data_IF_362015955751
#
_entry.id   IF_362015955751
#
_cell.length_a   1.000
_cell.length_b   1.000
_cell.length_c   1.000
_cell.angle_alpha   90.00
_cell.angle_beta   90.00
_cell.angle_gamma   90.00
#
_symmetry.space_group_name_H-M   'P 1'
#
loop_
_entity.id
_entity.type
_entity.pdbx_description
1 polymer ?
#
# COMPACT_ATOMS: atom_id res chain seq x y z
N UNK A 1 -8.49 5.61 -4.08
CA UNK A 1 -7.66 6.40 -5.38
C UNK A 1 -7.50 5.80 -6.56
N UNK A 2 -7.35 5.40 -7.86
CA UNK A 2 -6.85 5.23 -8.43
C UNK A 2 -6.36 5.91 -9.94
N UNK A 3 -5.08 5.14 -10.02
CA UNK A 3 -4.43 6.15 -11.15
C UNK A 3 -4.47 5.30 -12.58
N UNK A 4 -4.88 5.67 -13.54
CA UNK A 4 -5.60 5.33 -15.16
C UNK A 4 -4.79 5.98 -16.14
N UNK A 5 -4.45 5.27 -17.38
CA UNK A 5 -3.86 5.77 -18.72
C UNK A 5 -2.51 4.93 -18.50
N UNK A 6 -2.21 5.21 -19.72
CA UNK A 6 -1.14 5.15 -21.08
C UNK A 6 0.24 5.08 -20.72
N UNK A 7 1.03 3.86 -20.62
CA UNK A 7 2.63 3.79 -20.39
C UNK A 7 3.21 5.39 -20.18
N UNK A 8 3.80 5.99 -19.49
CA UNK A 8 4.19 7.33 -19.42
C UNK A 8 3.92 8.37 -19.30
N UNK A 9 2.18 8.25 -18.95
CA UNK A 9 0.78 8.87 -18.92
C UNK A 9 1.07 10.25 -17.50
N UNK A 10 2.77 9.58 -16.61
CA UNK A 10 2.75 9.88 -15.60
C UNK A 10 1.94 9.38 -14.10
N UNK A 11 1.62 8.58 -14.57
CA UNK A 11 0.59 7.49 -13.54
C UNK A 11 1.54 7.56 -11.74
N UNK A 12 2.97 7.00 -12.40
CA UNK A 12 3.92 6.78 -10.87
C UNK A 12 3.82 8.63 -10.21
N UNK A 13 4.04 9.34 -11.31
CA UNK A 13 4.68 11.02 -10.76
C UNK A 13 3.57 11.36 -9.95
N UNK A 14 2.03 11.08 -10.51
CA UNK A 14 1.19 11.70 -9.71
C UNK A 14 0.76 10.80 -8.53
N UNK A 15 1.32 9.32 -8.34
CA UNK A 15 0.67 8.47 -6.92
C UNK A 15 2.23 9.08 -5.77
N UNK A 16 3.27 8.65 -6.60
CA UNK A 16 4.12 8.90 -5.57
C UNK A 16 5.15 10.20 -5.56
N UNK A 17 5.05 10.79 -7.39
CA UNK A 17 6.38 11.73 -7.38
C UNK A 17 7.43 11.58 -7.08
N UNK A 18 8.00 12.48 -6.96
CA UNK A 18 9.48 12.63 -6.52
C UNK A 18 9.70 12.92 -4.96
N UNK A 19 11.19 13.30 -4.63
CA UNK A 19 11.11 13.74 -3.17
C UNK A 19 11.06 15.02 -3.53
N UNK A 20 11.17 15.94 -4.38
CA UNK A 20 10.92 17.48 -4.15
C UNK A 20 9.68 17.80 -4.75
N UNK A 21 8.93 16.95 -5.34
CA UNK A 21 7.77 17.11 -5.83
C UNK A 21 6.98 15.68 -5.29
N UNK A 22 6.42 15.58 -4.26
CA UNK A 22 5.88 14.07 -3.43
C UNK A 22 4.31 14.36 -4.17
N UNK A 23 4.01 12.60 -4.72
CA UNK A 23 2.35 12.69 -5.04
C UNK A 23 1.91 12.54 -3.94
N UNK A 24 0.46 12.00 -4.52
CA UNK A 24 -0.54 11.41 -3.81
C UNK A 24 -0.09 10.75 -2.40
N UNK A 25 0.31 9.54 -2.68
CA UNK A 25 0.71 8.57 -2.10
C UNK A 25 1.46 9.56 -0.74
N UNK A 26 2.07 9.61 -0.49
CA UNK A 26 3.03 10.31 0.69
C UNK A 26 2.78 11.42 0.99
N UNK A 27 1.55 12.27 0.36
CA UNK A 27 0.96 13.49 1.05
C UNK A 27 0.21 13.24 2.05
N UNK A 28 -0.92 12.30 1.26
CA UNK A 28 -2.11 11.62 2.72
C UNK A 28 -1.28 10.81 3.73
N UNK A 29 0.04 10.11 3.47
CA UNK A 29 0.38 9.60 4.64
C UNK A 29 1.58 10.43 5.53
N UNK A 30 1.67 11.42 4.91
CA UNK A 30 1.93 12.71 6.01
C UNK A 30 0.79 13.34 6.72
N UNK A 31 -0.39 13.76 6.07
CA UNK A 31 -1.53 14.39 6.65
C UNK A 31 -1.96 13.41 7.47
N UNK A 32 -2.29 11.78 7.25
CA UNK A 32 -2.96 10.78 7.87
C UNK A 32 -1.90 10.60 9.14
N UNK A 33 -0.58 10.60 9.08
CA UNK A 33 0.23 10.22 10.32
C UNK A 33 -0.01 11.63 11.45
N UNK A 34 0.66 12.90 10.45
CA UNK A 34 0.00 13.67 11.20
C UNK A 34 -1.67 13.88 12.23
N UNK A 35 -2.66 13.43 11.80
CA UNK A 35 -4.05 13.35 12.29
C UNK A 35 -3.88 12.29 13.39
N UNK A 36 -3.48 11.70 13.45
CA UNK A 36 -2.77 10.51 14.06
C UNK A 36 -2.64 10.40 15.49
N UNK A 37 -1.20 11.45 15.42
CA UNK A 37 -0.71 11.99 16.51
C UNK A 37 -1.28 12.88 17.19
N UNK A 38 -2.17 14.54 16.49
CA UNK A 38 -2.74 14.80 16.77
C UNK A 38 -4.19 14.38 18.28
N UNK A 39 -4.32 13.03 17.35
CA UNK A 39 -5.98 12.71 18.12
C UNK A 39 -5.27 12.01 19.33
N UNK A 40 -3.81 11.39 19.44
CA UNK A 40 -3.57 10.81 20.38
C UNK A 40 -3.31 11.60 21.92
N UNK A 41 -2.78 13.20 20.87
CA UNK A 41 -2.35 13.97 22.28
C UNK A 41 -3.60 14.89 23.05
N UNK A 42 -4.49 14.85 22.45
CA UNK A 42 -5.90 15.58 23.18
C UNK A 42 -6.53 14.52 23.84
N UNK A 43 -6.17 13.56 24.52
CA UNK A 43 -6.28 12.58 25.63
C UNK A 43 -7.37 11.83 25.13
N UNK A 44 -7.62 12.25 23.66
CA UNK A 44 -9.14 11.28 22.85
C UNK A 44 -9.10 9.70 23.75
N UNK A 45 -10.65 9.19 24.07
CA UNK A 45 -10.09 7.62 24.49
C UNK A 45 -9.87 6.64 23.20
N UNK A 46 -9.64 6.78 22.42
CA UNK A 46 -9.39 5.68 21.07
C UNK A 46 -7.85 5.88 20.52
N UNK A 47 -6.89 5.42 20.28
CA UNK A 47 -5.67 5.49 19.90
C UNK A 47 -5.71 5.07 18.73
N UNK A 48 -5.35 5.36 18.41
CA UNK A 48 -5.58 5.01 16.15
C UNK A 48 -4.04 4.02 15.69
N UNK A 49 -4.70 3.18 15.00
CA UNK A 49 -3.51 2.21 14.23
C UNK A 49 -3.34 2.28 13.43
N UNK A 50 -2.69 2.34 12.21
CA UNK A 50 -2.17 2.92 11.23
C UNK A 50 -1.26 1.74 10.60
N UNK A 51 -1.91 1.05 9.83
CA UNK A 51 -1.10 -0.46 8.56
C UNK A 51 -1.31 -0.10 7.09
N UNK A 52 0.11 -0.38 6.63
CA UNK A 52 0.05 -0.78 5.32
C UNK A 52 -0.02 -2.42 4.62
N UNK A 53 -0.36 -2.50 3.46
CA UNK A 53 -0.24 -3.64 2.82
C UNK A 53 0.20 -3.45 1.06
N UNK A 54 0.85 -4.00 0.85
CA UNK A 54 1.03 -3.73 -0.73
C UNK A 54 0.86 -4.56 -1.74
N UNK A 55 0.23 -4.83 -2.70
CA UNK A 55 0.23 -5.97 -3.50
C UNK A 55 0.16 -6.00 -4.94
N UNK A 56 0.66 -6.74 -6.08
CA UNK A 56 0.30 -6.71 -7.05
C UNK A 56 -1.03 -7.95 -7.72
N UNK A 57 -1.26 -7.91 -8.70
CA UNK A 57 -2.48 -8.32 -9.47
C UNK A 57 -1.59 -8.47 -10.51
N UNK A 58 -0.95 -9.48 -11.11
CA UNK A 58 -0.43 -9.77 -11.92
C UNK A 58 -0.69 -11.05 -13.11
N UNK A 59 -1.39 -11.22 -14.05
CA UNK A 59 -2.06 -12.49 -14.86
C UNK A 59 -2.76 -13.12 -13.92
N UNK A 60 -3.87 -12.42 -13.51
CA UNK A 60 -4.86 -12.72 -12.26
C UNK A 60 -4.17 -13.57 -11.07
N UNK A 61 -2.81 -13.04 -10.90
CA UNK A 61 -2.58 -13.62 -9.32
C UNK A 61 -2.39 -12.63 -8.72
N UNK A 62 -2.62 -12.94 -7.34
CA UNK A 62 -2.56 -11.81 -6.33
C UNK A 62 -1.21 -12.34 -5.59
N UNK A 63 -0.20 -11.13 -6.00
CA UNK A 63 1.43 -11.32 -5.10
C UNK A 63 1.24 -10.54 -3.94
N UNK A 64 1.78 -10.60 -3.66
CA UNK A 64 2.06 -9.54 -1.42
C UNK A 64 3.44 -9.20 -2.23
N UNK A 65 3.67 -7.95 -1.93
CA UNK A 65 5.00 -7.19 -2.21
C UNK A 65 6.03 -6.96 -0.92
N UNK A 66 5.19 -7.37 -0.11
CA UNK A 66 5.74 -7.18 1.64
C UNK A 66 6.10 -8.40 1.96
N UNK A 67 6.06 -9.42 1.51
CA UNK A 67 6.35 -10.73 1.75
C UNK A 67 5.95 -11.45 0.46
N UNK A 68 7.46 -11.72 -0.21
CA UNK A 68 7.50 -12.48 -2.29
C UNK A 68 7.28 -14.13 -1.55
N UNK A 69 7.03 -14.54 -0.41
CA UNK A 69 7.29 -16.32 -0.33
C UNK A 69 5.96 -16.58 -0.13
N UNK A 70 5.26 -15.94 0.04
CA UNK A 70 3.78 -16.00 0.12
C UNK A 70 3.02 -16.55 -0.66
N UNK A 71 3.13 -16.35 -2.03
CA UNK A 71 2.96 -17.48 -3.29
C UNK A 71 1.71 -16.16 -3.62
N UNK A 72 0.72 -17.36 -3.96
CA UNK A 72 -0.74 -16.60 -5.17
C UNK A 72 -1.41 -16.53 -4.06
N UNK A 73 -1.91 -15.29 -3.39
CA UNK A 73 -3.52 -14.79 -2.39
C UNK A 73 -4.20 -15.35 -3.28
N UNK A 74 -5.48 -16.14 -2.63
CA UNK A 74 -6.55 -16.25 -2.74
C UNK A 74 -7.42 -14.64 -2.21
N UNK A 75 -8.13 -14.14 -3.11
CA UNK A 75 -9.33 -13.16 -3.13
C UNK A 75 -10.12 -13.88 -2.39
N UNK A 76 -11.36 -13.44 -1.53
CA UNK A 76 -12.30 -13.99 -0.63
C UNK A 76 -13.18 -12.75 -0.31
N UNK A 77 -14.71 -13.23 -0.03
CA UNK A 77 -15.46 -12.51 0.18
C UNK A 77 -16.49 -12.85 1.27
N UNK A 78 -16.39 -12.22 2.04
CA UNK A 78 -16.83 -12.45 3.80
C UNK A 78 -18.90 -12.13 3.55
N UNK A 79 -19.45 -13.07 4.71
CA UNK A 79 -21.29 -13.33 4.46
C UNK A 79 -21.31 -11.39 4.76
N UNK A 80 -20.55 -10.56 4.15
CA UNK A 80 -21.07 -9.10 4.80
C UNK A 80 -20.61 -8.43 3.19
N UNK A 81 -19.95 -8.92 2.04
CA UNK A 81 -19.92 -8.60 0.56
C UNK A 81 -18.25 -7.86 0.77
N UNK A 82 -17.53 -7.96 2.11
CA UNK A 82 -16.45 -7.85 2.50
C UNK A 82 -15.24 -8.24 1.37
N UNK A 83 -14.31 -7.48 0.91
CA UNK A 83 -13.74 -8.56 0.21
C UNK A 83 -12.00 -8.33 0.89
N UNK A 84 -11.34 -9.87 0.90
CA UNK A 84 -10.25 -10.04 2.17
C UNK A 84 -9.54 -10.87 1.17
N UNK A 85 -8.31 -10.90 1.60
CA UNK A 85 -6.63 -11.28 1.52
C UNK A 85 -6.21 -12.13 2.47
N UNK A 86 -6.91 -13.54 2.76
CA UNK A 86 -6.17 -13.84 3.30
C UNK A 86 -4.31 -14.49 3.31
N UNK A 87 -3.62 -14.12 4.27
CA UNK A 87 -1.62 -14.13 4.18
C UNK A 87 -1.92 -12.75 3.60
N UNK A 88 -2.46 -11.99 3.16
CA UNK A 88 -2.04 -10.27 3.00
C UNK A 88 -1.52 -9.81 4.14
N UNK A 89 -0.07 -9.41 4.01
CA UNK A 89 0.55 -9.44 4.88
C UNK A 89 0.49 -7.71 5.28
N UNK A 90 0.36 -7.39 6.81
CA UNK A 90 0.17 -5.73 7.19
C UNK A 90 1.13 -5.42 8.35
N UNK A 91 1.55 -4.33 7.51
CA UNK A 91 3.09 -3.96 8.63
C UNK A 91 2.22 -2.66 9.21
N UNK A 92 2.63 -2.47 10.80
CA UNK A 92 2.57 -1.22 11.33
C UNK A 92 3.19 0.03 10.38
N UNK A 93 2.82 1.46 10.68
CA UNK A 93 3.02 2.47 10.03
C UNK A 93 3.08 3.40 11.13
N UNK A 94 4.03 4.08 11.61
CA UNK A 94 3.89 4.98 13.13
C UNK A 94 4.54 6.48 12.51
N UNK A 95 5.48 5.78 11.54
CA UNK A 95 6.17 7.35 11.32
C UNK A 95 6.43 7.43 9.49
N UNK A 96 6.21 8.31 9.12
CA UNK A 96 6.69 8.27 7.35
C UNK A 96 7.85 7.40 6.68
N UNK A 97 8.94 7.74 7.92
CA UNK A 97 10.19 6.54 7.75
C UNK A 97 10.02 5.15 7.86
N UNK A 98 9.04 4.62 8.42
CA UNK A 98 8.90 3.61 8.75
C UNK A 98 7.83 2.37 7.58
N UNK A 99 6.91 3.71 6.94
CA UNK A 99 6.39 3.74 5.64
C UNK A 99 7.40 3.61 4.64
N UNK A 100 8.57 4.33 4.37
CA UNK A 100 9.37 4.07 3.57
C UNK A 100 10.47 2.72 3.68
N UNK A 101 10.83 2.41 5.16
CA UNK A 101 11.15 1.32 4.71
C UNK A 101 10.76 -0.02 4.83
N UNK A 102 9.91 0.31 4.39
CA UNK A 102 8.89 -1.37 4.30
C UNK A 102 8.28 -1.30 2.76
N UNK A 103 8.10 0.07 2.24
CA UNK A 103 7.52 0.28 0.83
C UNK A 103 8.97 -0.01 -0.31
N UNK A 104 9.77 0.70 0.26
CA UNK A 104 11.00 1.00 -1.38
C UNK A 104 11.08 -0.67 -1.01
N UNK A 105 11.95 -1.42 -0.22
CA UNK A 105 11.96 -2.91 -0.79
C UNK A 105 11.17 -3.94 -1.05
N UNK A 106 9.52 -3.43 -0.82
CA UNK A 106 8.20 -3.96 -1.55
C UNK A 106 8.11 -3.76 -3.16
N UNK A 107 8.42 -2.49 -3.08
CA UNK A 107 8.40 -1.54 -4.53
C UNK A 107 9.56 -2.08 -5.17
N UNK A 108 10.55 -3.16 -5.09
CA UNK A 108 11.79 -3.34 -5.78
C UNK A 108 11.14 -4.87 -5.89
N UNK A 109 10.75 -5.90 -5.35
CA UNK A 109 9.52 -6.56 -5.20
C UNK A 109 8.70 -6.88 -6.23
N UNK A 110 7.57 -5.83 -7.00
CA UNK A 110 6.94 -5.85 -7.55
C UNK A 110 7.43 -6.55 -8.85
N UNK A 111 6.94 -8.01 -8.98
CA UNK A 111 7.07 -8.94 -10.13
C UNK A 111 8.98 -8.79 -10.45
N UNK A 112 9.76 -8.72 -9.42
CA UNK A 112 11.19 -9.17 -9.88
C UNK A 112 11.61 -10.23 -11.03
N UNK A 113 12.20 -8.98 -12.06
CA UNK A 113 12.91 -9.13 -12.91
C UNK A 113 12.56 -9.48 -14.52
N UNK A 114 11.28 -9.15 -14.50
CA UNK A 114 10.90 -9.94 -16.03
C UNK A 114 10.29 -8.55 -16.60
N UNK A 115 11.29 -8.30 -17.80
CA UNK A 115 12.89 -8.51 -18.43
C UNK A 115 12.99 -7.67 -18.80
N UNK A 116 14.90 -7.07 -18.94
CA UNK A 116 15.40 -6.06 -18.93
C UNK A 116 14.79 -5.79 -20.20
N UNK A 117 14.18 -5.64 -21.55
CA UNK A 117 13.62 -5.54 -22.54
C UNK A 117 12.33 -5.18 -22.78
N UNK A 118 11.29 -6.21 -22.32
CA UNK A 118 9.63 -6.05 -22.50
C UNK A 118 9.20 -5.45 -22.05
N UNK A 119 8.01 -4.49 -22.67
CA UNK A 119 7.44 -3.37 -22.21
C UNK A 119 5.72 -4.03 -22.06
N UNK A 120 5.42 -4.47 -20.91
CA UNK A 120 4.21 -4.91 -20.83
C UNK A 120 3.61 -4.40 -19.14
N UNK A 121 3.71 -2.88 -19.04
CA UNK A 121 2.85 -2.38 -17.75
C UNK A 121 1.08 -2.77 -17.90
N UNK A 122 0.76 -3.28 -18.86
CA UNK A 122 -0.56 -3.54 -19.08
C UNK A 122 -1.11 -4.12 -18.43
N UNK A 123 -0.33 -5.28 -17.74
CA UNK A 123 -0.92 -6.75 -17.34
C UNK A 123 -0.65 -6.82 -15.71
N UNK A 124 0.09 -5.37 -14.75
CA UNK A 124 0.58 -5.26 -13.37
C UNK A 124 -0.48 -4.18 -13.04
N UNK A 125 -0.87 -4.34 -12.29
CA UNK A 125 -1.75 -3.16 -11.04
C UNK A 125 -1.22 -3.36 -9.44
N UNK A 126 -0.66 -2.63 -9.26
CA UNK A 126 -0.35 -2.41 -7.88
C UNK A 126 -1.16 -1.55 -7.32
N UNK A 127 -1.85 -2.13 -6.03
CA UNK A 127 -2.72 -1.98 -5.00
C UNK A 127 -1.80 -1.35 -3.71
N UNK A 128 -1.78 -0.72 -3.20
CA UNK A 128 -1.12 0.41 -1.80
C UNK A 128 -2.33 0.21 -0.96
N UNK A 129 -2.53 -0.72 -0.30
CA UNK A 129 -4.12 -0.37 0.88
C UNK A 129 -2.85 0.55 2.63
N UNK A 130 -3.75 1.01 2.71
CA UNK A 130 -3.62 1.92 3.92
C UNK A 130 -4.48 2.16 4.73
N UNK A 131 -4.75 1.41 5.82
CA UNK A 131 -6.11 1.00 6.80
C UNK A 131 -6.25 1.62 7.84
N UNK A 132 -6.32 2.40 8.93
CA UNK A 132 -6.71 2.97 9.82
C UNK A 132 -8.18 2.63 10.61
N UNK A 133 -7.78 1.81 12.14
CA UNK A 133 -8.46 1.09 13.37
C UNK A 133 -8.52 1.96 14.25
N UNK A 134 -9.67 1.85 14.65
CA UNK A 134 -9.46 2.04 16.21
C UNK A 134 -8.52 1.02 16.92
N UNK A 135 -7.58 1.53 18.04
CA UNK A 135 -6.76 0.81 18.43
C UNK A 135 -8.07 0.39 19.95
N UNK A 136 -8.87 -0.56 20.30
CA UNK A 136 -9.61 -0.91 21.22
C UNK A 136 -8.64 -0.98 22.40
N UNK A 137 -9.01 -0.82 23.57
CA UNK A 137 -8.35 -0.67 24.90
C UNK A 137 -9.58 -1.50 25.28
N UNK A 138 -8.59 -3.10 25.71
CA UNK A 138 -9.53 -3.89 26.36
C UNK A 138 -9.67 -3.44 27.71
#
# INVERSE_FOLDING_TARGET
VLAYGPTGAGKTHTMLGSPEQPGVIPRALMDLLQLTREEGAEGRPWALSVTMSYLEIYQEKVLDLLDPSSGDLVIREDCRGNILIPGLTQKPITSFTDFERHFLPASGNRTVGATRLNQRSSRSHAVLLVKVRPLQRG
#
